data_IF_135095784045
#
_entry.id   IF_135095784045
#
_cell.length_a   1.000
_cell.length_b   1.000
_cell.length_c   1.000
_cell.angle_alpha   90.00
_cell.angle_beta   90.00
_cell.angle_gamma   90.00
#
_symmetry.space_group_name_H-M   'P 1'
#
loop_
_entity.id
_entity.type
_entity.pdbx_description
1 polymer ?
#
# COMPACT_ATOMS: atom_id res chain seq x y z
N UNK A 1 49.09 12.69 -40.52
CA UNK A 1 48.25 13.87 -39.87
C UNK A 1 46.20 12.75 -40.43
N UNK A 2 45.91 11.87 -39.33
CA UNK A 2 44.88 11.27 -39.17
C UNK A 2 43.95 12.44 -38.62
N UNK A 3 42.62 12.39 -40.00
CA UNK A 3 41.19 13.16 -39.21
C UNK A 3 40.41 12.18 -38.25
N UNK A 4 39.87 12.81 -37.34
CA UNK A 4 39.22 12.25 -35.75
C UNK A 4 37.83 12.86 -36.02
N UNK A 5 36.73 11.98 -36.79
CA UNK A 5 35.29 12.37 -36.81
C UNK A 5 34.62 13.08 -35.61
N UNK A 6 33.66 13.45 -35.27
CA UNK A 6 32.58 14.00 -34.10
C UNK A 6 32.01 13.13 -33.53
N UNK A 7 32.56 12.55 -31.93
CA UNK A 7 32.26 11.58 -31.05
C UNK A 7 30.65 12.18 -30.67
N UNK A 8 29.44 11.63 -31.14
CA UNK A 8 28.63 12.08 -30.64
C UNK A 8 28.13 11.80 -28.88
N UNK A 9 28.49 12.52 -28.20
CA UNK A 9 28.09 12.80 -26.83
C UNK A 9 26.39 12.56 -26.38
N UNK A 10 25.78 11.30 -26.37
CA UNK A 10 24.75 10.92 -26.09
C UNK A 10 25.01 10.80 -24.38
N UNK A 11 24.00 12.26 -23.88
CA UNK A 11 23.96 12.66 -22.58
C UNK A 11 23.26 11.42 -21.66
N UNK A 12 23.48 10.13 -21.66
CA UNK A 12 21.98 9.69 -20.60
C UNK A 12 21.45 10.03 -19.85
N UNK A 13 20.21 10.89 -19.88
CA UNK A 13 19.93 11.11 -18.49
C UNK A 13 19.42 10.18 -17.68
N UNK A 14 20.62 10.17 -16.16
CA UNK A 14 20.07 9.76 -15.13
C UNK A 14 18.66 10.39 -14.32
N UNK A 15 17.85 9.59 -15.15
CA UNK A 15 16.49 10.01 -14.10
C UNK A 15 16.52 9.46 -13.06
N UNK A 16 17.34 9.79 -12.08
CA UNK A 16 17.12 9.63 -10.63
C UNK A 16 15.51 10.05 -10.15
N UNK A 17 15.07 8.71 -10.13
CA UNK A 17 13.62 8.84 -9.56
C UNK A 17 14.03 8.39 -8.08
N UNK A 18 14.05 9.47 -7.35
CA UNK A 18 13.98 9.44 -5.87
C UNK A 18 12.44 8.42 -5.33
N UNK A 19 12.95 7.13 -5.56
CA UNK A 19 12.66 6.23 -4.44
C UNK A 19 12.75 7.09 -3.16
N UNK A 20 11.66 7.52 -2.71
CA UNK A 20 11.52 8.12 -0.95
C UNK A 20 11.64 6.61 -0.87
N UNK A 21 12.12 6.19 0.69
CA UNK A 21 12.23 5.03 0.86
C UNK A 21 11.46 5.23 2.22
N UNK A 22 10.43 4.63 1.89
CA UNK A 22 9.06 4.46 2.77
C UNK A 22 9.30 3.34 3.98
N UNK A 23 10.77 2.92 3.90
CA UNK A 23 11.32 2.13 5.18
C UNK A 23 11.56 3.30 6.42
N UNK A 24 11.62 4.58 6.22
CA UNK A 24 12.07 5.73 6.91
C UNK A 24 11.72 5.93 8.41
N UNK A 25 10.77 5.04 8.93
CA UNK A 25 9.99 5.20 10.03
C UNK A 25 9.89 4.49 11.10
N UNK A 26 11.59 3.36 11.14
CA UNK A 26 11.40 2.82 12.82
C UNK A 26 13.14 1.94 12.34
N UNK A 27 14.24 2.64 13.61
CA UNK A 27 15.11 1.93 13.75
C UNK A 27 16.12 2.43 12.28
N UNK A 28 17.95 2.14 13.23
CA UNK A 28 18.71 1.75 12.35
C UNK A 28 18.98 1.01 10.91
N UNK A 29 19.36 1.55 9.84
CA UNK A 29 19.31 0.71 8.71
C UNK A 29 19.55 -0.55 8.82
N UNK A 30 18.66 -1.57 9.26
CA UNK A 30 19.07 -2.56 9.23
C UNK A 30 19.46 -3.42 7.43
N UNK A 31 20.83 -3.53 7.57
CA UNK A 31 20.97 -4.38 5.99
C UNK A 31 19.70 -5.04 5.75
N UNK A 32 19.21 -4.59 4.85
CA UNK A 32 18.46 -4.93 3.74
C UNK A 32 18.03 -6.05 3.37
N UNK A 33 16.95 -6.75 3.78
CA UNK A 33 16.55 -8.76 3.39
C UNK A 33 16.82 -9.25 2.21
N UNK A 34 17.86 -9.56 1.58
CA UNK A 34 18.58 -9.86 0.09
C UNK A 34 17.26 -10.35 -0.61
N UNK A 35 16.67 -11.49 0.44
CA UNK A 35 15.56 -12.12 -0.28
C UNK A 35 13.68 -11.36 -0.11
N UNK A 36 13.87 -10.22 0.07
CA UNK A 36 12.93 -9.08 0.50
C UNK A 36 13.06 -8.09 -1.04
N UNK A 37 14.68 -8.04 -0.96
CA UNK A 37 14.88 -7.03 -2.18
C UNK A 37 14.68 -7.40 -3.17
N UNK A 38 15.17 -9.24 -3.57
CA UNK A 38 14.95 -9.61 -5.20
C UNK A 38 13.46 -9.81 -5.50
N UNK A 39 12.55 -10.45 -4.57
CA UNK A 39 11.20 -10.37 -4.28
C UNK A 39 10.52 -8.36 -4.76
N UNK A 40 10.98 -8.05 -4.49
CA UNK A 40 10.63 -6.23 -4.52
C UNK A 40 10.84 -6.35 -6.44
N UNK A 41 12.21 -6.48 -6.77
CA UNK A 41 12.63 -6.35 -7.65
C UNK A 41 12.21 -6.81 -8.72
N UNK A 42 11.68 -8.39 -8.92
CA UNK A 42 11.65 -8.86 -9.40
C UNK A 42 10.13 -8.55 -10.12
N UNK A 43 9.46 -8.41 -9.12
CA UNK A 43 7.75 -7.67 -9.05
C UNK A 43 7.80 -6.37 -9.51
N UNK A 44 8.69 -5.55 -9.41
CA UNK A 44 8.97 -4.38 -9.90
C UNK A 44 8.82 -4.37 -11.50
N UNK A 45 10.06 -4.97 -11.87
CA UNK A 45 10.44 -5.38 -13.02
C UNK A 45 9.47 -6.66 -13.78
N UNK A 46 8.59 -7.15 -13.29
CA UNK A 46 7.68 -7.88 -13.88
C UNK A 46 8.16 -9.57 -14.00
N UNK A 47 8.99 -9.65 -13.46
CA UNK A 47 9.75 -11.13 -14.04
C UNK A 47 8.97 -12.48 -13.48
N UNK A 48 8.66 -13.21 -14.61
CA UNK A 48 7.55 -14.20 -14.26
C UNK A 48 9.08 -15.78 -13.64
N UNK A 49 9.98 -15.53 -13.25
CA UNK A 49 10.78 -15.80 -12.73
C UNK A 49 12.15 -15.24 -12.26
N UNK A 50 12.12 -15.38 -10.53
CA UNK A 50 13.06 -14.45 -9.67
C UNK A 50 14.23 -15.37 -9.18
N UNK A 51 15.35 -15.03 -9.28
CA UNK A 51 16.30 -16.02 -8.59
C UNK A 51 16.31 -15.23 -7.09
N UNK A 52 16.21 -16.50 -6.48
CA UNK A 52 15.91 -16.09 -4.92
C UNK A 52 17.38 -16.85 -4.11
N UNK A 53 18.45 -17.34 -4.59
CA UNK A 53 19.61 -17.88 -4.48
C UNK A 53 19.05 -19.09 -3.15
N UNK A 54 20.14 -19.17 -1.83
CA UNK A 54 20.06 -19.77 -1.16
C UNK A 54 18.39 -19.87 -0.08
N UNK A 55 18.35 -18.38 -0.52
CA UNK A 55 17.04 -18.10 0.50
C UNK A 55 15.56 -18.95 -0.20
N UNK A 56 15.89 -19.30 -1.39
CA UNK A 56 14.48 -19.76 -2.16
C UNK A 56 14.30 -21.51 -1.78
N UNK A 57 15.63 -22.42 -0.54
CA UNK A 57 15.15 -23.61 -0.28
C UNK A 57 13.87 -23.40 0.97
N UNK A 58 14.13 -22.57 1.81
CA UNK A 58 13.33 -22.13 2.81
C UNK A 58 11.99 -21.37 2.38
N UNK A 59 11.21 -22.91 1.98
CA UNK A 59 9.57 -22.23 1.22
C UNK A 59 8.82 -21.53 2.43
N UNK A 60 9.10 -21.67 3.59
CA UNK A 60 8.16 -20.62 4.99
C UNK A 60 8.92 -19.47 5.17
N UNK A 61 10.16 -19.21 4.52
CA UNK A 61 10.73 -17.67 4.35
C UNK A 61 10.23 -17.02 3.56
N UNK A 62 10.55 -17.82 1.93
CA UNK A 62 9.82 -16.96 0.88
C UNK A 62 8.44 -16.70 0.81
N UNK A 63 7.45 -17.68 1.50
CA UNK A 63 6.13 -16.96 1.79
C UNK A 63 6.20 -15.84 2.58
N UNK A 64 6.71 -15.69 4.01
CA UNK A 64 6.62 -14.85 4.65
C UNK A 64 6.79 -13.81 4.17
N UNK A 65 8.21 -13.74 3.50
CA UNK A 65 8.50 -12.56 3.28
C UNK A 65 7.88 -12.02 1.71
N UNK A 66 7.23 -12.95 1.01
CA UNK A 66 6.26 -12.56 -0.32
C UNK A 66 4.80 -12.07 0.42
N UNK A 67 4.79 -12.34 1.43
CA UNK A 67 3.70 -11.50 2.13
C UNK A 67 3.74 -10.37 2.57
N UNK A 68 5.23 -10.57 3.30
CA UNK A 68 5.36 -9.00 3.95
C UNK A 68 5.40 -7.63 2.62
N UNK A 69 6.00 -8.51 1.83
CA UNK A 69 6.14 -7.27 0.29
C UNK A 69 5.05 -6.73 0.07
N UNK A 70 4.03 -7.99 -0.20
CA UNK A 70 2.68 -7.42 -0.80
C UNK A 70 2.17 -6.44 0.18
N UNK A 71 2.03 -6.44 1.49
CA UNK A 71 1.44 -6.09 2.96
C UNK A 71 2.51 -4.34 2.82
N UNK A 72 3.32 -4.49 2.87
CA UNK A 72 4.45 -3.32 2.91
C UNK A 72 4.23 -2.26 1.35
N UNK A 73 4.62 -3.06 0.31
CA UNK A 73 4.23 -2.46 -0.78
C UNK A 73 2.88 -2.48 -1.72
N UNK A 74 1.78 -1.48 -1.44
CA UNK A 74 0.67 -1.77 -1.73
C UNK A 74 0.66 -1.05 -3.39
N UNK A 75 1.69 -0.78 -3.67
CA UNK A 75 1.84 -0.13 -5.07
C UNK A 75 1.69 -1.83 -6.06
N UNK A 76 2.53 -2.79 -5.71
CA UNK A 76 2.74 -3.61 -6.25
C UNK A 76 1.27 -4.40 -6.61
N UNK A 77 0.46 -3.67 -6.84
CA UNK A 77 -1.35 -4.34 -6.79
C UNK A 77 -1.25 -5.96 -8.32
N UNK A 78 -0.59 -5.40 -8.77
CA UNK A 78 -0.55 -6.26 -9.75
C UNK A 78 0.14 -7.31 -9.96
N UNK A 79 1.03 -7.76 -8.62
CA UNK A 79 1.74 -8.90 -8.12
C UNK A 79 0.59 -9.95 -7.94
N UNK A 80 1.08 -11.68 -8.21
CA UNK A 80 -0.03 -12.27 -8.83
C UNK A 80 -0.33 -13.06 -6.84
N UNK A 81 -1.21 -12.81 -6.55
CA UNK A 81 -2.02 -14.22 -5.20
C UNK A 81 -1.34 -15.38 -5.00
N UNK A 82 -0.97 -15.97 -6.36
CA UNK A 82 -0.67 -17.62 -6.42
C UNK A 82 0.90 -17.54 -6.81
N UNK A 83 1.72 -18.09 -6.77
CA UNK A 83 2.84 -18.65 -7.08
C UNK A 83 3.98 -19.98 -6.89
N UNK A 84 4.59 -19.90 -7.78
CA UNK A 84 5.29 -21.41 -7.04
C UNK A 84 7.14 -21.36 -6.59
N UNK A 85 7.32 -22.00 -5.72
CA UNK A 85 8.96 -21.95 -5.50
C UNK A 85 9.23 -23.28 -6.23
N UNK A 86 10.52 -23.25 -7.10
CA UNK A 86 11.19 -24.25 -7.53
C UNK A 86 12.51 -24.16 -7.03
N UNK A 87 12.92 -24.89 -6.37
CA UNK A 87 14.45 -25.12 -5.71
C UNK A 87 15.04 -26.80 -6.23
N UNK A 88 16.26 -26.67 -6.29
CA UNK A 88 17.40 -27.57 -6.84
C UNK A 88 18.50 -28.54 -5.15
N UNK A 89 17.47 -28.33 -4.35
CA UNK A 89 18.66 -27.95 -3.03
C UNK A 89 19.59 -26.91 -2.42
N UNK A 90 20.04 -26.43 -3.66
CA UNK A 90 21.57 -25.61 -3.60
C UNK A 90 20.33 -24.10 -3.96
N UNK A 91 19.80 -23.64 -4.31
CA UNK A 91 19.30 -22.58 -4.97
C UNK A 91 17.68 -22.58 -5.01
N UNK A 92 16.86 -21.78 -4.73
CA UNK A 92 15.54 -21.75 -5.64
C UNK A 92 15.04 -20.34 -5.90
N UNK A 93 13.88 -20.53 -6.62
CA UNK A 93 13.23 -19.34 -7.61
C UNK A 93 11.71 -19.59 -7.46
N UNK A 94 11.54 -18.24 -7.36
CA UNK A 94 9.96 -17.80 -6.99
C UNK A 94 9.34 -17.74 -8.63
N UNK A 95 8.22 -18.27 -8.73
CA UNK A 95 7.66 -18.33 -10.74
C UNK A 95 6.61 -17.71 -10.65
N UNK A 96 6.13 -16.21 -11.40
CA UNK A 96 5.05 -15.94 -10.57
C UNK A 96 4.10 -16.08 -12.52
N UNK A 97 2.87 -15.96 -12.12
CA UNK A 97 2.09 -15.99 -13.31
C UNK A 97 1.52 -14.69 -13.54
N UNK A 98 1.54 -13.21 -13.82
CA UNK A 98 0.91 -12.35 -13.85
C UNK A 98 -0.37 -12.67 -14.88
N UNK A 99 -1.78 -11.63 -14.06
CA UNK A 99 -3.21 -11.63 -14.89
C UNK A 99 -3.25 -10.98 -16.03
N UNK A 100 -1.78 -9.84 -16.29
CA UNK A 100 -1.91 -8.83 -16.87
C UNK A 100 -0.10 -8.72 -18.00
N UNK A 101 -0.43 -8.27 -18.91
CA UNK A 101 1.32 -8.65 -19.88
C UNK A 101 2.16 -7.10 -19.39
N UNK A 102 3.36 -6.98 -19.30
CA UNK A 102 4.28 -6.23 -19.07
C UNK A 102 3.49 -4.89 -19.40
N UNK A 103 3.21 -4.71 -20.69
CA UNK A 103 2.87 -3.22 -20.95
C UNK A 103 1.89 -2.79 -20.23
N UNK A 104 0.89 -3.58 -20.25
CA UNK A 104 -0.21 -3.23 -19.53
C UNK A 104 -0.23 -2.88 -18.26
N UNK A 105 0.53 -3.93 -17.18
CA UNK A 105 1.28 -3.42 -16.20
C UNK A 105 2.11 -2.46 -15.93
N UNK A 106 2.83 -1.57 -16.65
CA UNK A 106 3.15 -0.44 -17.02
C UNK A 106 2.56 0.71 -16.73
N UNK A 107 1.41 0.56 -18.23
CA UNK A 107 0.41 1.62 -18.42
C UNK A 107 -0.03 2.16 -16.84
N UNK A 108 -0.76 0.44 -16.16
CA UNK A 108 -1.58 0.94 -14.80
C UNK A 108 -0.81 1.35 -13.80
N UNK A 109 0.76 1.10 -13.96
CA UNK A 109 1.73 1.83 -12.85
C UNK A 109 1.72 3.41 -13.00
N UNK A 110 2.28 3.63 -14.18
CA UNK A 110 2.29 4.87 -14.53
C UNK A 110 0.83 5.59 -14.23
N UNK A 111 -0.32 5.11 -14.86
CA UNK A 111 -1.78 5.79 -14.23
C UNK A 111 -1.74 5.57 -12.57
N UNK A 112 -1.32 4.63 -11.64
CA UNK A 112 -1.21 5.06 -10.30
C UNK A 112 -0.44 5.86 -9.77
N UNK A 113 1.03 5.91 -10.21
CA UNK A 113 1.66 7.03 -9.88
C UNK A 113 1.81 8.29 -10.28
N UNK A 114 1.32 8.90 -11.53
CA UNK A 114 0.56 9.86 -11.89
C UNK A 114 -0.44 10.51 -10.54
N UNK A 115 -1.32 9.54 -10.31
CA UNK A 115 -2.33 9.96 -9.16
C UNK A 115 -2.10 10.08 -7.93
N UNK A 116 -0.96 9.21 -7.48
CA UNK A 116 -0.42 9.36 -6.18
C UNK A 116 0.33 10.21 -6.12
N UNK A 117 1.40 10.59 -6.55
CA UNK A 117 2.08 11.64 -7.00
C UNK A 117 1.57 13.04 -6.83
N UNK A 118 0.28 13.22 -7.50
CA UNK A 118 -0.65 14.09 -7.47
C UNK A 118 -1.38 14.64 -6.20
N UNK A 119 -1.95 13.47 -5.17
CA UNK A 119 -2.42 13.45 -4.06
C UNK A 119 -1.22 14.02 -2.75
N UNK A 120 -0.31 13.60 -3.12
CA UNK A 120 0.89 13.41 -1.77
C UNK A 120 1.61 14.80 -2.03
N UNK A 121 1.66 15.34 -3.01
CA UNK A 121 2.05 16.89 -3.57
C UNK A 121 1.05 17.74 -2.81
N UNK A 122 -0.31 17.53 -2.93
CA UNK A 122 -1.46 18.61 -2.25
C UNK A 122 -1.41 18.07 -1.13
N UNK A 123 -1.24 17.28 -0.11
CA UNK A 123 -0.89 16.77 0.89
C UNK A 123 -0.04 17.29 1.89
N UNK A 124 1.39 17.70 1.27
CA UNK A 124 2.84 17.56 1.59
C UNK A 124 2.73 19.42 1.43
N UNK A 125 1.97 20.53 1.06
CA UNK A 125 1.14 21.59 1.32
C UNK A 125 0.64 22.22 2.53
N UNK A 126 0.36 20.63 3.11
CA UNK A 126 -0.38 20.95 3.98
C UNK A 126 0.72 21.42 5.69
N UNK A 127 0.54 22.34 6.47
CA UNK A 127 1.18 22.41 7.78
C UNK A 127 1.58 21.50 8.66
N UNK A 128 0.50 21.03 9.87
CA UNK A 128 0.38 19.81 10.40
C UNK A 128 0.37 18.46 9.26
N UNK A 129 0.78 17.51 10.49
CA UNK A 129 0.46 16.30 9.81
C UNK A 129 -0.91 15.67 10.13
N UNK A 130 -1.34 16.27 10.92
CA UNK A 130 -3.03 15.87 11.19
C UNK A 130 -3.68 16.58 9.85
N UNK A 131 -3.51 18.10 9.40
CA UNK A 131 -4.21 18.30 8.18
C UNK A 131 -3.61 17.56 6.98
N UNK A 132 -2.13 17.11 6.98
CA UNK A 132 -2.21 16.03 5.73
C UNK A 132 -3.10 14.63 5.94
N UNK A 133 -2.92 13.90 6.89
CA UNK A 133 -3.83 12.83 7.40
C UNK A 133 -5.52 13.15 7.11
N UNK A 134 -6.20 14.34 7.30
CA UNK A 134 -7.67 14.92 7.21
C UNK A 134 -7.71 15.06 5.78
N UNK A 135 -6.27 15.74 4.81
CA UNK A 135 -6.70 15.72 3.43
C UNK A 135 -6.54 14.31 2.96
N UNK A 136 -5.77 13.19 3.10
CA UNK A 136 -5.88 12.29 2.81
C UNK A 136 -7.06 11.73 2.79
N UNK A 137 -7.17 11.82 3.71
CA UNK A 137 -9.17 10.89 4.47
C UNK A 137 -10.00 11.49 3.94
N UNK A 138 -9.84 12.73 3.68
CA UNK A 138 -10.97 13.08 2.93
C UNK A 138 -11.59 12.80 1.19
N UNK A 139 -10.02 13.03 0.48
CA UNK A 139 -9.81 13.01 -0.80
C UNK A 139 -10.23 11.47 -1.01
N UNK A 140 -9.83 10.81 -0.20
CA UNK A 140 -9.81 8.86 -0.44
C UNK A 140 -11.70 8.51 -0.12
N UNK A 141 -12.29 9.38 0.78
CA UNK A 141 -13.82 8.66 1.09
C UNK A 141 -14.60 9.56 -0.02
N UNK A 142 -13.83 10.69 -0.33
CA UNK A 142 -14.86 11.23 -1.67
C UNK A 142 -14.66 11.33 -3.37
N UNK A 143 -13.65 10.27 -2.95
CA UNK A 143 -13.15 9.35 -4.15
C UNK A 143 -13.55 8.31 -4.95
N UNK A 144 -13.30 7.51 -3.58
CA UNK A 144 -13.39 5.89 -4.33
C UNK A 144 -15.32 6.01 -3.32
N UNK A 145 -15.83 4.38 -4.31
CA UNK A 145 -17.18 3.78 -3.78
C UNK A 145 -17.17 2.57 -2.93
N UNK A 146 -17.38 2.03 -1.78
CA UNK A 146 -17.67 0.73 -1.08
C UNK A 146 -18.10 0.08 -2.19
N UNK A 147 -17.55 -0.97 -2.82
CA UNK A 147 -18.02 -2.31 -3.33
C UNK A 147 -18.49 -2.55 -3.08
N UNK A 148 -20.45 -2.59 -2.25
CA UNK A 148 -21.27 -3.04 -1.94
C UNK A 148 -21.90 -4.13 -2.44
N UNK A 149 -22.65 -3.60 -3.74
CA UNK A 149 -23.28 -4.56 -4.42
C UNK A 149 -22.58 -6.26 -4.75
N UNK A 150 -20.95 -5.65 -4.89
CA UNK A 150 -20.49 -7.18 -5.23
C UNK A 150 -19.90 -7.71 -3.37
N UNK A 151 -20.28 -6.51 -3.10
CA UNK A 151 -19.56 -7.38 -1.75
C UNK A 151 -21.06 -8.47 -1.18
N UNK A 152 -22.33 -7.52 -1.04
CA UNK A 152 -22.97 -8.78 -0.89
C UNK A 152 -23.52 -9.89 -1.90
N UNK A 153 -22.76 -10.06 -3.06
CA UNK A 153 -23.00 -11.29 -4.39
C UNK A 153 -21.67 -12.12 -4.52
N UNK A 154 -20.72 -11.84 -3.09
CA UNK A 154 -19.72 -12.47 -2.84
C UNK A 154 -18.70 -12.35 -4.32
N UNK A 155 -18.94 -11.28 -5.17
CA UNK A 155 -18.52 -11.32 -6.26
C UNK A 155 -17.34 -10.39 -6.54
N UNK A 156 -16.50 -9.90 -5.21
CA UNK A 156 -15.42 -8.59 -5.61
C UNK A 156 -14.49 -8.97 -5.88
N UNK A 157 -14.49 -8.23 -7.19
CA UNK A 157 -13.28 -8.27 -7.88
C UNK A 157 -11.82 -8.28 -7.10
N UNK A 158 -11.22 -8.65 -7.78
CA UNK A 158 -9.67 -8.32 -7.19
C UNK A 158 -8.80 -6.96 -7.04
N UNK A 159 -9.29 -6.29 -8.13
CA UNK A 159 -8.80 -5.02 -8.32
C UNK A 159 -9.52 -3.98 -6.72
N UNK A 160 -10.61 -4.56 -6.30
CA UNK A 160 -11.26 -4.03 -5.27
C UNK A 160 -10.56 -4.06 -4.06
N UNK A 161 -9.76 -5.07 -3.61
CA UNK A 161 -8.73 -5.21 -2.26
C UNK A 161 -7.45 -4.11 -2.79
N UNK A 162 -7.21 -3.41 -3.80
CA UNK A 162 -6.24 -2.79 -3.98
C UNK A 162 -6.25 -1.72 -4.21
N UNK A 163 -5.09 -0.65 -3.92
CA UNK A 163 -5.04 0.93 -4.12
C UNK A 163 -5.11 0.88 -5.78
N UNK A 164 -5.16 0.13 -6.45
CA UNK A 164 -5.12 0.26 -8.03
C UNK A 164 -7.04 0.43 -8.09
N UNK A 165 -7.90 -0.50 -7.35
CA UNK A 165 -9.46 -0.26 -7.36
C UNK A 165 -9.53 1.43 -6.87
N UNK A 166 -9.37 1.61 -5.36
CA UNK A 166 -9.42 2.71 -4.75
C UNK A 166 -9.61 3.87 -5.72
N UNK A 167 -8.25 4.37 -5.95
CA UNK A 167 -7.24 4.96 -6.71
C UNK A 167 -8.00 5.82 -8.17
N UNK A 168 -7.84 4.57 -8.85
CA UNK A 168 -7.81 4.76 -10.38
C UNK A 168 -9.43 3.70 -10.82
N UNK A 169 -10.36 2.80 -10.06
CA UNK A 169 -11.31 2.50 -10.59
C UNK A 169 -12.08 3.52 -10.02
N UNK A 170 -12.26 3.85 -8.77
CA UNK A 170 -12.59 4.54 -7.53
C UNK A 170 -14.07 3.94 -7.16
N UNK A 171 -13.18 2.31 -6.69
CA UNK A 171 -14.24 1.43 -6.35
C UNK A 171 -13.58 0.63 -5.56
N UNK A 172 -13.41 0.25 -3.87
CA UNK A 172 -12.89 -0.43 -3.38
C UNK A 172 -13.87 -1.45 -2.17
N UNK A 173 -13.32 -2.24 -1.81
CA UNK A 173 -13.82 -2.83 -0.36
C UNK A 173 -12.22 -2.12 0.81
N UNK A 174 -12.61 -2.59 2.20
CA UNK A 174 -12.04 -1.84 3.23
C UNK A 174 -10.39 -2.19 3.47
N UNK A 175 -9.81 -3.28 2.33
CA UNK A 175 -8.68 -3.97 2.09
C UNK A 175 -7.65 -2.35 1.05
N UNK A 176 -8.65 -2.36 0.21
CA UNK A 176 -8.32 -1.48 -0.74
C UNK A 176 -8.25 0.15 -0.07
N UNK A 177 -8.90 0.49 0.45
CA UNK A 177 -8.89 1.78 1.63
C UNK A 177 -8.14 1.52 2.56
N UNK A 178 -7.83 0.53 3.44
CA UNK A 178 -7.09 1.14 4.32
C UNK A 178 -4.92 0.87 3.40
N UNK A 179 -5.25 0.00 2.14
CA UNK A 179 -3.91 -0.02 1.24
C UNK A 179 -3.54 1.66 0.55
N UNK A 180 -4.75 2.19 0.55
CA UNK A 180 -4.60 3.41 -0.49
C UNK A 180 -4.27 4.56 0.60
N UNK A 181 -4.55 4.56 2.37
CA UNK A 181 -4.69 5.65 3.01
C UNK A 181 -3.29 5.01 3.40
N UNK A 182 -2.46 4.06 3.80
CA UNK A 182 -1.18 3.66 3.89
C UNK A 182 -0.04 4.13 2.70
N UNK A 183 -0.59 3.72 2.03
CA UNK A 183 0.37 4.23 0.38
C UNK A 183 0.44 6.12 0.23
N UNK A 184 -0.59 6.50 0.76
CA UNK A 184 -0.42 7.84 0.28
C UNK A 184 -0.14 8.74 1.85
N UNK A 185 -0.57 8.02 3.03
CA UNK A 185 0.62 8.99 4.51
C UNK A 185 1.88 8.44 4.42
N UNK A 186 2.54 7.43 3.95
CA UNK A 186 3.83 6.97 4.01
C UNK A 186 4.51 7.42 3.14
N UNK A 187 3.89 8.10 1.33
CA UNK A 187 4.66 8.68 0.85
C UNK A 187 4.44 10.67 1.11
N UNK A 188 3.90 10.73 2.14
CA UNK A 188 3.49 12.00 2.47
C UNK A 188 4.62 12.24 4.02
N UNK A 189 5.03 11.37 4.27
CA UNK A 189 6.22 11.17 5.29
C UNK A 189 5.24 11.11 6.63
N UNK A 190 4.14 10.73 6.74
CA UNK A 190 3.49 10.14 7.85
C UNK A 190 3.64 8.69 7.33
N UNK A 191 3.74 8.02 8.89
CA UNK A 191 4.34 6.77 9.59
C UNK A 191 2.15 6.26 9.41
N UNK A 192 2.12 4.56 8.90
CA UNK A 192 1.20 4.54 8.86
C UNK A 192 1.29 3.18 8.53
N UNK A 193 0.23 2.11 9.09
CA UNK A 193 0.45 0.78 8.70
C UNK A 193 -0.94 0.11 8.54
N UNK A 194 -1.39 -1.03 7.95
CA UNK A 194 -2.67 -1.65 7.62
C UNK A 194 -2.78 -2.53 8.88
N UNK A 195 -4.07 -1.98 9.35
CA UNK A 195 -4.82 -3.14 10.87
C UNK A 195 -5.49 -4.27 10.01
N UNK A 196 -4.96 -5.64 10.26
CA UNK A 196 -6.39 -6.69 9.62
C UNK A 196 -6.86 -6.66 11.18
N UNK A 197 -8.26 -7.22 11.03
CA UNK A 197 -9.16 -7.73 12.06
C UNK A 197 -10.18 -7.94 11.78
N UNK A 198 -11.52 -7.39 12.23
CA UNK A 198 -12.72 -7.99 12.61
C UNK A 198 -13.64 -6.48 12.77
N UNK A 199 -14.90 -6.66 12.23
CA UNK A 199 -15.39 -5.50 12.47
C UNK A 199 -16.55 -5.50 12.10
N UNK A 200 -18.13 -5.39 12.88
CA UNK A 200 -19.28 -5.77 12.66
C UNK A 200 -19.64 -7.51 12.31
N UNK A 201 -18.97 -8.06 12.95
CA UNK A 201 -18.79 -10.08 12.49
C UNK A 201 -17.75 -10.24 11.61
N UNK A 202 -17.35 -9.59 10.49
CA UNK A 202 -16.89 -9.88 9.34
C UNK A 202 -15.36 -9.22 9.16
N UNK A 203 -13.76 -10.03 8.51
CA UNK A 203 -12.92 -9.63 8.32
C UNK A 203 -12.87 -8.61 8.18
N UNK A 204 -12.18 -7.25 8.70
CA UNK A 204 -12.23 -5.96 8.45
C UNK A 204 -10.72 -5.37 8.30
N UNK A 205 -10.43 -4.61 7.12
CA UNK A 205 -8.80 -4.12 7.72
C UNK A 205 -9.05 -2.35 8.06
N UNK A 206 -8.19 -1.20 8.25
CA UNK A 206 -8.27 -0.14 8.91
C UNK A 206 -6.58 0.11 8.78
N UNK A 207 -6.24 1.81 9.18
CA UNK A 207 -4.95 2.23 9.56
C UNK A 207 -4.86 2.16 11.10
N UNK A 208 -3.45 2.35 11.56
CA UNK A 208 -2.92 2.88 12.60
C UNK A 208 -2.02 4.29 11.98
N UNK A 209 -1.92 5.04 12.45
CA UNK A 209 -1.55 6.11 12.19
C UNK A 209 -0.59 7.36 13.14
N UNK A 210 0.56 7.64 13.02
CA UNK A 210 1.48 8.52 13.78
C UNK A 210 1.41 9.80 13.23
N UNK A 211 0.85 10.26 14.64
CA UNK A 211 0.30 12.08 14.13
C UNK A 211 1.32 13.00 15.38
N UNK A 212 2.42 13.27 15.34
CA UNK A 212 2.53 14.28 16.19
C UNK A 212 3.14 13.24 17.36
N UNK A 213 3.76 12.41 17.02
CA UNK A 213 4.34 11.14 18.22
C UNK A 213 3.61 10.51 18.74
N UNK A 214 2.13 10.80 18.31
CA UNK A 214 1.07 9.60 19.14
C UNK A 214 0.51 9.03 18.27
N UNK A 215 -0.46 7.63 18.56
CA UNK A 215 -1.07 6.67 17.71
C UNK A 215 -2.00 6.97 17.74
N UNK A 216 -2.67 7.01 16.94
CA UNK A 216 -4.30 6.62 16.58
C UNK A 216 -4.92 6.26 15.10
N UNK A 217 -6.04 5.64 15.38
CA UNK A 217 -6.34 4.62 14.38
C UNK A 217 -7.10 5.61 13.16
N UNK A 218 -7.55 5.41 12.01
CA UNK A 218 -8.32 5.94 10.95
C UNK A 218 -8.75 4.66 9.98
N UNK A 219 -9.94 4.77 9.92
CA UNK A 219 -10.75 3.72 9.22
C UNK A 219 -11.97 4.58 8.31
N UNK A 220 -11.19 4.67 7.07
CA UNK A 220 -11.46 5.57 5.99
C UNK A 220 -12.58 4.82 5.60
N UNK A 221 -12.83 3.55 5.50
CA UNK A 221 -14.76 2.92 4.93
C UNK A 221 -15.43 2.42 5.82
N UNK A 222 -15.47 3.01 7.39
CA UNK A 222 -16.37 3.37 8.19
C UNK A 222 -16.20 4.64 7.98
N UNK A 223 -15.85 5.47 7.59
CA UNK A 223 -16.10 7.16 7.64
C UNK A 223 -16.43 7.28 6.07
N UNK A 224 -17.03 5.99 5.02
CA UNK A 224 -17.32 6.22 3.90
C UNK A 224 -18.91 5.74 4.16
N UNK A 225 -19.53 6.02 4.56
CA UNK A 225 -21.24 5.63 5.34
C UNK A 225 -21.85 5.24 3.43
N UNK A 226 -22.45 4.18 3.48
CA UNK A 226 -23.16 3.66 2.38
C UNK A 226 -24.47 4.77 2.69
N UNK A 227 -25.07 5.82 1.46
CA UNK A 227 -26.24 6.59 1.93
C UNK A 227 -27.47 5.45 0.99
N UNK A 228 -29.12 6.32 1.35
CA UNK A 228 -29.54 5.53 0.75
C UNK A 228 -29.64 5.65 -0.61
N UNK A 229 -29.46 7.55 -1.08
CA UNK A 229 -29.13 7.66 -2.71
C UNK A 229 -27.72 7.23 -3.29
N UNK A 230 -27.04 6.59 -2.59
CA UNK A 230 -25.80 6.76 -3.21
C UNK A 230 -24.94 7.24 -3.06
N UNK A 231 -25.03 8.41 -3.12
CA UNK A 231 -24.16 9.84 -2.81
C UNK A 231 -23.25 9.48 -2.07
N UNK A 232 -21.96 9.83 -2.19
CA UNK A 232 -20.43 10.29 -0.99
C UNK A 232 -21.17 10.73 0.13
N UNK A 233 -20.42 9.98 1.34
CA UNK A 233 -20.74 11.09 2.57
C UNK A 233 -19.48 11.03 3.07
N UNK A 234 -19.25 11.80 3.77
CA UNK A 234 -17.51 11.70 4.55
C UNK A 234 -18.55 12.41 5.78
N UNK A 235 -18.09 10.97 6.77
CA UNK A 235 -18.14 11.11 8.01
C UNK A 235 -16.41 11.19 8.94
N UNK A 236 -16.36 11.23 10.24
CA UNK A 236 -15.42 12.12 11.10
C UNK A 236 -15.40 10.64 11.93
N UNK A 237 -16.23 9.78 12.00
CA UNK A 237 -16.39 9.07 13.43
C UNK A 237 -15.06 8.08 13.43
N UNK A 238 -14.21 7.61 12.99
CA UNK A 238 -13.31 6.73 12.83
C UNK A 238 -11.66 7.44 13.03
N UNK A 239 -11.78 8.61 12.20
CA UNK A 239 -10.74 9.67 12.17
C UNK A 239 -10.26 9.91 13.44
N UNK A 240 -9.02 9.71 13.33
CA UNK A 240 -7.89 9.82 14.45
C UNK A 240 -8.06 9.34 16.06
N UNK A 241 -8.64 7.98 16.53
CA UNK A 241 -9.61 7.64 17.31
C UNK A 241 -9.05 6.79 18.07
N UNK A 242 -8.72 6.82 19.41
CA UNK A 242 -7.78 5.84 20.13
C UNK A 242 -8.54 4.80 20.12
N UNK A 243 -7.70 3.95 20.57
CA UNK A 243 -7.76 2.34 21.05
C UNK A 243 -9.29 2.12 21.41
N UNK A 244 -9.46 2.87 22.61
CA UNK A 244 -10.64 2.64 23.49
C UNK A 244 -12.31 3.21 22.79
N UNK A 245 -12.25 4.09 21.44
CA UNK A 245 -12.87 4.23 20.50
C UNK A 245 -13.14 3.36 19.59
N UNK A 246 -12.19 2.42 19.27
CA UNK A 246 -12.35 1.76 17.88
C UNK A 246 -12.77 0.09 18.34
N UNK A 247 -11.83 -0.20 19.61
CA UNK A 247 -12.51 -1.23 20.53
C UNK A 247 -14.04 -1.22 20.45
N UNK A 248 -14.70 -0.40 20.80
CA UNK A 248 -16.17 -0.91 20.53
C UNK A 248 -16.44 -1.84 19.63
N UNK A 249 -16.41 -1.87 18.44
CA UNK A 249 -16.69 -2.33 17.59
C UNK A 249 -15.90 -3.48 16.63
N UNK A 250 -14.57 -2.64 17.03
CA UNK A 250 -13.36 -3.55 16.16
C UNK A 250 -12.64 -4.37 17.43
N UNK A 251 -11.85 -5.45 16.09
CA UNK A 251 -11.10 -6.32 17.71
C UNK A 251 -9.89 -6.45 16.34
N UNK A 252 -8.41 -6.87 16.76
CA UNK A 252 -7.32 -7.10 16.52
C UNK A 252 -6.43 -8.08 16.86
N UNK A 253 -5.28 -8.24 16.56
CA UNK A 253 -4.21 -9.02 17.26
C UNK A 253 -3.58 -7.62 17.84
N UNK A 254 -2.62 -6.99 18.96
CA UNK A 254 -2.33 -5.75 19.04
C UNK A 254 -0.83 -6.22 19.13
N UNK A 255 -0.62 -7.43 19.54
CA UNK A 255 1.32 -7.81 19.43
C UNK A 255 1.90 -6.98 17.93
N UNK A 256 2.80 -6.47 18.38
CA UNK A 256 3.71 -5.69 17.88
C UNK A 256 3.73 -4.74 16.87
N UNK A 257 1.95 -4.00 17.79
CA UNK A 257 1.56 -2.67 17.25
C UNK A 257 1.76 -1.60 18.50
N UNK A 258 1.97 -0.32 18.07
CA UNK A 258 1.88 0.37 19.45
C UNK A 258 0.45 1.39 19.63
N UNK A 259 0.03 1.48 21.27
CA UNK A 259 -0.83 1.39 21.84
C UNK A 259 -1.44 3.17 21.49
N UNK A 260 -2.71 3.01 20.66
CA UNK A 260 -3.01 4.38 20.53
C UNK A 260 -4.32 4.85 21.60
N UNK A 261 -3.68 5.34 23.15
CA UNK A 261 -4.42 6.01 24.05
C UNK A 261 -4.38 7.06 24.37
N UNK A 262 -4.31 8.28 23.37
CA UNK A 262 -4.26 9.22 23.24
C UNK A 262 -5.81 9.85 22.77
N UNK A 263 -5.87 10.92 23.09
CA UNK A 263 -7.44 11.52 23.31
C UNK A 263 -7.43 11.98 21.73
N UNK A 264 -8.51 11.81 21.00
CA UNK A 264 -9.01 12.40 19.78
C UNK A 264 -8.54 13.68 19.70
N UNK A 265 -7.11 14.43 18.41
CA UNK A 265 -6.95 15.63 18.56
C UNK A 265 -8.55 16.61 17.88
N UNK A 266 -8.69 17.49 18.28
CA UNK A 266 -9.53 18.75 17.91
C UNK A 266 -9.74 18.96 16.30
N UNK A 267 -10.08 18.81 15.36
CA UNK A 267 -10.43 18.80 14.02
C UNK A 267 -10.42 20.55 13.15
#
# INVERSE_FOLDING_TARGET
>A
MRKIGPVILMVSLLLLTGLVDSRGLHKAKAASDPLYDSIVTGITNVQTSISLGKSGTDFNRVRKTYEQVLNERPELFYAPNSYRVSSNGSTGQLLLTYKYSKAQITSMKTKLNAKVNSIVAAAKTKKTEQQKVLYIHNYLVNLAQYDYDNYLKGTIPDSSYSVYGALINKKAVCDGYAKSMKLLLNKSGIWAVKVNGYANGGPHAWNLVKVSGKYYHVDATFDDPITSNRKPMLTYNYFLVPDTTIDNDHSWTRTGLPKAVSVKPKM
#
